data_IF_355521616070
#
_entry.id   IF_355521616070
#
_cell.length_a   1.000
_cell.length_b   1.000
_cell.length_c   1.000
_cell.angle_alpha   90.00
_cell.angle_beta   90.00
_cell.angle_gamma   90.00
#
_symmetry.space_group_name_H-M   'P 1'
#
loop_
_entity.id
_entity.type
_entity.pdbx_description
1 polymer ?
#
# COMPACT_ATOMS: atom_id res chain seq x y z
N UNK A 1 84.69 -11.07 -14.78
CA UNK A 1 83.14 -10.22 -15.66
C UNK A 1 82.22 -10.46 -14.43
N UNK A 2 81.72 -9.78 -13.64
CA UNK A 2 80.38 -9.91 -13.02
C UNK A 2 79.14 -9.14 -13.91
N UNK A 3 78.23 -9.52 -14.21
CA UNK A 3 76.90 -8.92 -14.86
C UNK A 3 76.10 -8.93 -13.62
N UNK A 4 75.73 -8.06 -12.76
CA UNK A 4 74.80 -7.55 -11.88
C UNK A 4 73.21 -7.39 -12.88
N UNK A 5 72.50 -8.28 -12.47
CA UNK A 5 70.99 -8.07 -13.07
C UNK A 5 70.11 -7.52 -12.13
N UNK A 6 69.67 -6.15 -12.15
CA UNK A 6 68.98 -5.02 -11.65
C UNK A 6 67.22 -5.89 -12.10
N UNK A 7 66.91 -6.47 -10.94
CA UNK A 7 65.45 -6.69 -11.05
C UNK A 7 64.69 -5.43 -10.09
N UNK A 8 64.32 -4.95 -11.13
CA UNK A 8 63.30 -3.75 -10.51
C UNK A 8 61.84 -4.30 -10.46
N UNK A 9 61.02 -3.89 -9.15
CA UNK A 9 60.21 -4.39 -8.41
C UNK A 9 59.02 -3.11 -8.81
N UNK A 10 58.04 -3.59 -9.55
CA UNK A 10 56.76 -2.80 -9.71
C UNK A 10 56.09 -2.83 -8.68
N UNK A 11 55.86 -2.54 -7.89
CA UNK A 11 54.60 -2.08 -6.79
C UNK A 11 53.26 -1.57 -7.22
N UNK A 12 52.38 -2.22 -7.96
CA UNK A 12 51.33 -1.88 -8.61
C UNK A 12 50.82 -1.65 -7.00
N UNK A 13 50.31 -0.27 -7.03
CA UNK A 13 49.45 0.79 -5.95
C UNK A 13 47.74 0.21 -6.72
N UNK A 14 47.13 -0.88 -6.52
CA UNK A 14 45.76 -0.99 -6.30
C UNK A 14 45.25 -0.19 -5.67
N UNK A 15 44.63 1.15 -5.84
CA UNK A 15 43.68 2.16 -5.17
C UNK A 15 42.39 1.42 -5.41
N UNK A 16 42.03 0.69 -4.48
CA UNK A 16 40.60 0.27 -4.16
C UNK A 16 39.87 1.94 -4.26
N UNK A 17 39.05 2.19 -5.67
CA UNK A 17 37.95 2.85 -5.51
C UNK A 17 36.39 2.29 -4.67
N UNK A 18 36.88 2.59 -3.52
CA UNK A 18 35.65 2.36 -2.55
C UNK A 18 34.25 3.32 -3.34
N UNK A 19 33.58 2.94 -4.08
CA UNK A 19 32.52 3.10 -4.41
C UNK A 19 31.66 3.55 -3.43
N UNK A 20 31.86 4.88 -3.13
CA UNK A 20 30.81 5.44 -2.10
C UNK A 20 29.90 6.08 -2.73
N UNK A 21 28.34 4.92 -1.82
CA UNK A 21 27.27 5.40 -2.33
C UNK A 21 26.95 7.07 -2.00
N UNK A 22 25.87 7.60 -2.88
CA UNK A 22 25.53 8.89 -2.83
C UNK A 22 24.68 8.74 -1.62
N UNK A 23 24.89 9.90 -0.54
CA UNK A 23 24.03 9.79 0.38
C UNK A 23 22.38 10.08 0.26
N UNK A 24 21.32 9.40 0.59
CA UNK A 24 20.19 8.82 0.42
C UNK A 24 19.64 10.74 0.63
N UNK A 25 18.98 11.09 -0.23
CA UNK A 25 18.53 12.87 0.60
C UNK A 25 17.42 12.61 0.13
N UNK A 26 16.37 12.80 0.81
CA UNK A 26 14.91 12.73 0.85
C UNK A 26 14.52 14.91 0.14
N UNK A 27 15.19 15.69 0.21
CA UNK A 27 15.42 17.07 -0.70
C UNK A 27 15.00 16.73 -1.66
N UNK A 28 15.40 15.60 -2.66
CA UNK A 28 15.28 15.75 -3.89
C UNK A 28 13.39 15.55 -4.93
N UNK A 29 12.60 15.04 -3.25
CA UNK A 29 11.51 14.13 -3.44
C UNK A 29 10.76 15.37 -2.79
N UNK A 30 9.67 15.22 -3.75
CA UNK A 30 7.85 15.60 -3.33
C UNK A 30 7.51 14.17 -1.98
N UNK A 31 7.11 14.16 -0.99
CA UNK A 31 6.62 13.74 -0.08
C UNK A 31 5.24 13.74 -0.17
N UNK A 32 4.50 12.78 -0.67
CA UNK A 32 2.75 12.42 -0.45
C UNK A 32 2.27 11.75 0.37
N UNK A 33 1.54 12.08 1.30
CA UNK A 33 0.81 11.17 2.19
C UNK A 33 -0.47 10.58 1.44
N UNK A 34 -0.73 9.22 1.30
CA UNK A 34 -1.82 8.50 0.85
C UNK A 34 -2.59 8.00 1.46
N UNK A 35 -2.88 8.25 2.73
CA UNK A 35 -3.83 7.52 4.18
C UNK A 35 -4.34 8.41 4.26
N UNK A 36 -5.71 8.26 4.92
CA UNK A 36 -6.77 8.92 5.19
C UNK A 36 -6.62 8.85 7.02
N UNK A 37 -6.51 9.96 8.06
CA UNK A 37 -6.39 9.81 9.24
C UNK A 37 -7.65 9.26 10.01
N UNK A 38 -7.49 8.77 11.15
CA UNK A 38 -8.07 8.07 11.54
C UNK A 38 -9.12 8.79 13.09
N UNK A 39 -10.22 8.90 12.67
CA UNK A 39 -11.33 9.31 13.63
C UNK A 39 -12.37 8.61 13.47
N UNK A 40 -13.28 9.20 14.28
CA UNK A 40 -14.88 8.83 15.01
C UNK A 40 -15.50 8.36 13.55
N UNK A 41 -15.54 8.90 12.43
CA UNK A 41 -15.56 8.79 11.12
C UNK A 41 -15.02 8.03 9.81
N UNK A 42 -13.33 7.14 10.64
CA UNK A 42 -13.40 5.53 9.66
C UNK A 42 -14.00 5.02 9.19
N UNK A 43 -14.08 4.76 8.34
CA UNK A 43 -15.20 3.92 7.31
C UNK A 43 -14.10 2.63 7.66
N UNK A 44 -15.06 1.56 8.18
CA UNK A 44 -15.27 0.28 8.36
C UNK A 44 -15.93 -0.68 7.47
N UNK A 45 -15.38 -1.73 6.80
CA UNK A 45 -16.27 -2.60 5.98
C UNK A 45 -17.67 -3.06 7.39
N UNK A 46 -18.91 -3.30 6.51
CA UNK A 46 -19.93 -3.13 7.12
C UNK A 46 -19.89 -4.59 8.41
N UNK A 47 -20.43 -4.77 9.32
CA UNK A 47 -20.19 -6.32 9.76
C UNK A 47 -21.19 -5.52 11.59
N UNK A 48 -20.99 -6.94 11.91
CA UNK A 48 -21.66 -6.71 13.70
C UNK A 48 -21.29 -7.77 14.20
N UNK A 49 -20.30 -6.82 15.46
CA UNK A 49 -21.03 -5.53 16.23
C UNK A 49 -20.36 -4.47 14.90
N UNK A 50 -20.80 -3.03 14.77
CA UNK A 50 -20.35 -2.30 13.96
C UNK A 50 -19.14 -1.86 14.48
N UNK A 51 -18.10 -2.19 13.55
CA UNK A 51 -16.71 -1.60 13.51
C UNK A 51 -16.42 -0.17 13.37
N UNK A 52 -15.73 0.17 14.40
CA UNK A 52 -15.25 2.02 14.62
C UNK A 52 -13.91 1.92 15.70
N UNK A 53 -13.82 3.09 14.65
CA UNK A 53 -11.93 3.39 15.27
C UNK A 53 -12.07 4.35 17.02
N UNK A 54 -12.16 3.89 18.16
CA UNK A 54 -12.45 4.66 19.63
C UNK A 54 -10.94 5.03 19.88
N UNK A 55 -11.14 6.29 20.31
CA UNK A 55 -9.82 7.16 21.13
C UNK A 55 -10.38 7.59 22.19
N UNK A 56 -9.97 6.74 23.62
CA UNK A 56 -9.88 7.10 24.40
C UNK A 56 -8.99 8.43 25.33
N UNK A 57 -9.16 9.34 26.04
CA UNK A 57 -8.13 9.80 26.41
C UNK A 57 -8.44 9.37 28.21
N UNK A 58 -6.97 9.55 28.11
CA UNK A 58 -6.44 8.75 29.13
C UNK A 58 -6.23 9.64 30.28
N UNK A 59 -5.33 11.03 29.67
CA UNK A 59 -4.65 12.26 30.53
C UNK A 59 -4.89 13.26 29.78
N UNK A 60 -5.13 14.37 29.78
CA UNK A 60 -4.90 15.66 29.04
C UNK A 60 -4.79 16.96 30.07
N UNK A 61 -3.95 17.42 30.62
CA UNK A 61 -3.60 18.60 31.25
C UNK A 61 -2.47 18.65 31.97
N UNK A 62 -2.49 19.66 32.94
CA UNK A 62 -0.91 20.07 34.09
C UNK A 62 -0.96 19.06 35.28
N UNK A 63 0.21 18.25 35.12
CA UNK A 63 0.29 17.80 35.98
C UNK A 63 1.01 18.51 37.34
N UNK A 64 0.64 17.80 38.55
CA UNK A 64 1.44 17.88 39.98
C UNK A 64 2.83 18.63 40.16
N UNK A 65 3.46 18.07 38.82
CA UNK A 65 4.85 18.29 38.43
C UNK A 65 5.15 19.81 37.67
N UNK A 66 3.85 20.41 36.98
CA UNK A 66 4.27 21.62 37.01
C UNK A 66 4.32 21.61 35.06
N UNK A 67 4.03 20.64 34.30
CA UNK A 67 3.88 20.35 33.23
C UNK A 67 3.31 19.96 32.40
N UNK A 68 2.71 19.92 31.41
CA UNK A 68 1.35 19.31 30.53
C UNK A 68 1.55 18.02 29.96
N UNK A 69 0.73 16.92 30.17
CA UNK A 69 1.04 15.43 29.66
C UNK A 69 -0.72 15.29 29.20
N UNK A 70 -0.24 14.41 28.02
CA UNK A 70 -1.42 14.38 27.10
C UNK A 70 -1.09 12.88 26.94
N UNK A 71 -2.33 11.80 27.42
CA UNK A 71 -2.35 10.58 26.48
C UNK A 71 -3.43 9.88 26.36
N UNK A 72 -3.14 9.05 25.59
CA UNK A 72 -4.73 8.47 24.62
C UNK A 72 -4.81 6.51 24.48
N UNK A 73 -5.51 6.18 24.49
CA UNK A 73 -5.81 4.97 23.82
C UNK A 73 -6.37 4.84 22.85
N UNK A 74 -6.14 3.90 22.09
CA UNK A 74 -6.88 3.37 20.81
C UNK A 74 -7.58 2.21 20.70
N UNK A 75 -8.71 1.96 20.30
CA UNK A 75 -9.13 0.25 19.87
C UNK A 75 -9.72 0.54 18.61
N UNK A 76 -9.51 -0.26 17.35
CA UNK A 76 -9.50 -0.74 16.23
C UNK A 76 -9.88 -1.69 15.59
N UNK A 77 -10.80 -2.10 15.03
CA UNK A 77 -10.15 -3.73 13.81
C UNK A 77 -8.92 -3.62 13.03
N UNK A 78 -8.61 -4.09 12.76
CA UNK A 78 -7.07 -4.46 12.13
C UNK A 78 -7.46 -3.56 10.31
N UNK A 79 -8.71 -4.30 10.03
CA UNK A 79 -9.51 -4.16 8.68
C UNK A 79 -10.25 -2.54 8.72
N UNK A 80 -9.86 -1.50 8.04
CA UNK A 80 -10.43 0.10 8.10
C UNK A 80 -9.87 0.87 7.97
N UNK A 81 -10.31 2.11 7.83
CA UNK A 81 -9.26 3.61 6.96
C UNK A 81 -8.66 3.19 6.51
N UNK A 82 -7.09 3.54 6.02
CA UNK A 82 -5.97 3.48 5.06
C UNK A 82 -5.45 2.07 6.01
N UNK A 83 -5.66 0.66 5.42
CA UNK A 83 -4.81 -0.01 6.00
C UNK A 83 -3.91 -1.49 4.99
N UNK A 84 -3.14 -1.55 5.94
CA UNK A 84 -2.94 -3.26 4.92
C UNK A 84 -3.27 -4.46 5.04
N UNK A 85 -3.03 -5.10 4.29
CA UNK A 85 -4.18 -6.65 4.75
C UNK A 85 -2.94 -7.99 4.59
N UNK A 86 -2.15 -8.31 5.60
CA UNK A 86 -1.60 -9.38 5.35
C UNK A 86 -1.64 -10.69 4.72
N UNK A 87 -1.28 -11.06 3.85
CA UNK A 87 -1.45 -12.52 3.09
C UNK A 87 -2.32 -13.86 4.09
N UNK A 88 -2.56 -13.66 5.51
CA UNK A 88 -2.91 -14.76 6.21
C UNK A 88 -4.42 -14.12 6.30
N UNK A 89 -5.17 -13.03 6.31
CA UNK A 89 -6.14 -12.47 6.02
C UNK A 89 -7.19 -13.22 5.02
N UNK A 90 -6.59 -13.57 3.85
CA UNK A 90 -7.03 -14.66 3.10
C UNK A 90 -6.48 -15.77 2.57
N UNK A 91 -5.34 -16.49 3.41
CA UNK A 91 -4.56 -17.79 2.88
C UNK A 91 -3.92 -18.36 4.73
N UNK A 92 -4.26 -19.61 4.81
CA UNK A 92 -4.36 -20.42 6.18
C UNK A 92 -2.61 -20.05 6.71
N UNK A 93 -1.95 -20.13 5.65
CA UNK A 93 -0.74 -20.24 5.90
C UNK A 93 -0.07 -18.85 4.97
N UNK A 94 -0.44 -17.89 5.12
CA UNK A 94 0.14 -16.60 4.51
C UNK A 94 0.56 -15.71 5.22
N UNK A 95 2.08 -15.08 4.91
CA UNK A 95 2.77 -13.92 6.26
C UNK A 95 1.54 -13.35 6.68
N UNK A 96 2.05 -13.54 8.55
CA UNK A 96 1.62 -12.49 9.08
C UNK A 96 1.92 -10.92 8.99
N UNK A 97 1.22 -9.77 9.41
CA UNK A 97 1.66 -8.85 9.52
C UNK A 97 3.22 -8.32 10.27
N UNK A 98 3.93 -8.93 10.80
CA UNK A 98 5.22 -8.82 11.01
C UNK A 98 6.04 -10.06 10.23
N UNK A 99 5.83 -10.22 9.81
CA UNK A 99 6.44 -11.61 9.12
C UNK A 99 6.82 -10.70 7.63
N UNK A 100 5.87 -9.59 6.97
CA UNK A 100 6.15 -9.00 5.67
C UNK A 100 7.57 -8.46 5.63
N UNK A 101 8.24 -8.87 4.73
CA UNK A 101 9.70 -8.43 4.53
C UNK A 101 9.39 -6.94 4.27
N UNK A 102 10.49 -6.06 4.55
CA UNK A 102 10.77 -4.59 4.62
C UNK A 102 10.74 -4.52 2.85
N UNK A 103 11.58 -5.51 2.00
CA UNK A 103 11.63 -4.87 0.93
C UNK A 103 10.09 -4.84 -0.22
N UNK A 104 9.06 -6.02 0.66
CA UNK A 104 8.01 -5.77 -0.50
C UNK A 104 7.06 -4.39 0.21
N UNK A 105 7.47 -3.84 1.36
CA UNK A 105 6.87 -2.70 2.07
C UNK A 105 7.61 -1.54 1.84
N UNK A 106 8.40 -1.62 0.86
CA UNK A 106 9.27 -0.38 0.41
C UNK A 106 9.81 -0.82 -1.02
N UNK A 107 9.34 -0.30 -2.36
CA UNK A 107 9.20 -0.59 -3.28
C UNK A 107 9.25 0.78 -4.10
N UNK A 108 9.74 -0.07 -5.75
CA UNK A 108 9.14 1.16 -6.35
C UNK A 108 7.35 0.91 -6.51
N UNK A 109 6.79 1.98 -7.65
CA UNK A 109 5.48 1.66 -7.57
C UNK A 109 4.62 2.42 -8.68
N UNK A 110 3.94 1.90 -9.67
CA UNK A 110 2.98 2.50 -10.63
C UNK A 110 1.82 2.62 -10.38
N UNK A 111 0.88 3.90 -10.99
CA UNK A 111 -0.40 3.70 -10.89
C UNK A 111 -1.31 3.71 -12.25
N UNK A 112 -2.15 2.34 -11.88
CA UNK A 112 -3.17 2.91 -13.22
C UNK A 112 -4.93 2.87 -13.30
N UNK A 113 -4.59 4.70 -13.87
CA UNK A 113 -5.66 4.87 -13.93
C UNK A 113 -7.14 4.40 -14.76
N UNK A 114 -7.94 4.11 -13.75
CA UNK A 114 -9.19 4.08 -14.53
C UNK A 114 -10.21 4.58 -14.14
N UNK A 115 -10.22 5.83 -13.71
CA UNK A 115 -11.38 6.93 -13.34
C UNK A 115 -12.13 7.07 -14.49
N UNK A 116 -11.96 6.95 -15.84
CA UNK A 116 -13.30 6.85 -16.52
C UNK A 116 -14.19 6.08 -16.74
N UNK A 117 -13.65 5.03 -16.39
CA UNK A 117 -13.66 3.81 -16.26
C UNK A 117 -14.98 3.62 -15.20
N UNK A 118 -14.59 3.84 -14.28
CA UNK A 118 -15.07 3.49 -12.61
C UNK A 118 -16.34 4.70 -12.54
N UNK A 119 -16.05 6.07 -13.32
CA UNK A 119 -17.25 6.82 -13.43
C UNK A 119 -18.68 6.70 -14.15
N UNK A 120 -18.53 6.03 -15.54
CA UNK A 120 -19.12 4.91 -16.13
C UNK A 120 -19.32 3.94 -15.31
N UNK A 121 -19.10 2.54 -14.66
CA UNK A 121 -20.18 1.79 -13.93
C UNK A 121 -18.77 1.66 -12.43
N UNK A 122 -19.69 1.88 -11.96
CA UNK A 122 -19.44 2.04 -9.98
C UNK A 122 -19.03 0.94 -9.91
N UNK A 123 -19.83 -0.73 -10.32
CA UNK A 123 -18.93 -1.90 -10.12
C UNK A 123 -17.93 -2.15 -10.87
N UNK A 124 -16.98 -1.25 -11.64
CA UNK A 124 -15.53 -1.32 -12.87
C UNK A 124 -14.76 -2.45 -11.94
N UNK A 125 -14.00 -3.66 -12.52
CA UNK A 125 -13.13 -3.96 -12.63
C UNK A 125 -11.96 -4.32 -13.27
N UNK A 126 -11.00 -3.48 -13.14
CA UNK A 126 -9.57 -3.34 -13.67
C UNK A 126 -9.15 -4.79 -14.50
N UNK A 127 -9.37 -4.36 -15.74
CA UNK A 127 -9.11 -5.11 -17.10
C UNK A 127 -7.87 -5.93 -17.26
N UNK A 128 -7.75 -6.80 -18.22
CA UNK A 128 -6.39 -7.22 -18.41
C UNK A 128 -6.05 -5.91 -19.57
N UNK A 129 -7.11 -5.89 -20.00
CA UNK A 129 -6.86 -4.76 -21.83
C UNK A 129 -6.34 -3.20 -20.97
N UNK A 130 -6.50 -2.91 -19.10
CA UNK A 130 -5.86 -1.78 -18.91
C UNK A 130 -4.78 -1.96 -18.69
N UNK A 131 -3.97 -2.70 -18.10
CA UNK A 131 -2.67 -3.24 -17.89
C UNK A 131 -2.05 -3.53 -19.32
N UNK A 132 -2.56 -3.99 -20.22
CA UNK A 132 -1.65 -4.16 -21.39
C UNK A 132 -1.54 -2.33 -21.93
N UNK A 133 -2.62 -1.71 -21.66
CA UNK A 133 -2.68 -0.17 -22.27
C UNK A 133 -1.69 0.23 -21.13
N UNK A 134 -1.50 0.10 -20.19
CA UNK A 134 -0.91 1.06 -19.21
C UNK A 134 0.77 0.75 -19.78
N UNK A 135 1.24 -0.51 -19.50
CA UNK A 135 2.44 -0.87 -20.47
C UNK A 135 2.85 -0.95 -21.69
N UNK A 136 1.92 -0.88 -22.53
CA UNK A 136 2.18 -0.38 -23.94
C UNK A 136 2.58 1.24 -23.87
N UNK A 137 2.66 1.75 -22.45
CA UNK A 137 3.03 3.21 -22.52
C UNK A 137 4.08 3.52 -21.58
N UNK A 138 3.97 3.01 -21.01
CA UNK A 138 5.28 2.73 -19.51
C UNK A 138 6.21 1.53 -19.36
N UNK A 139 5.66 0.90 -20.49
CA UNK A 139 6.58 -0.90 -20.36
C UNK A 139 6.13 -1.90 -19.39
N UNK A 140 6.59 -2.70 -19.51
CA UNK A 140 6.24 -4.04 -18.72
C UNK A 140 6.22 -3.53 -17.17
N UNK A 141 5.31 -3.96 -15.90
CA UNK A 141 5.19 -3.96 -15.14
C UNK A 141 6.45 -4.78 -14.21
N UNK A 142 7.36 -4.36 -13.58
CA UNK A 142 8.55 -5.18 -13.26
C UNK A 142 8.46 -5.92 -11.78
N UNK A 143 8.88 -7.75 -11.40
CA UNK A 143 8.38 -7.87 -10.63
C UNK A 143 8.98 -6.90 -9.17
N UNK A 144 8.28 -7.28 -8.17
CA UNK A 144 8.69 -6.35 -6.63
C UNK A 144 8.08 -4.73 -6.81
N UNK A 145 6.93 -4.53 -7.93
CA UNK A 145 6.46 -3.33 -8.36
C UNK A 145 5.02 -2.97 -7.29
N UNK A 146 4.82 -2.12 -6.80
CA UNK A 146 3.78 -2.01 -5.70
C UNK A 146 2.69 -1.12 -6.55
N UNK A 147 1.19 -2.17 -6.93
CA UNK A 147 0.71 -1.65 -8.02
C UNK A 147 -0.19 -0.47 -7.22
N UNK A 148 -0.79 0.34 -7.63
CA UNK A 148 -1.58 1.61 -7.12
C UNK A 148 -2.80 1.32 -8.36
N UNK A 149 -4.04 0.97 -7.97
CA UNK A 149 -5.02 1.34 -8.85
C UNK A 149 -5.72 2.85 -8.22
N UNK A 150 -6.09 3.37 -9.58
CA UNK A 150 -6.67 4.86 -9.19
C UNK A 150 -8.08 4.76 -9.96
N UNK A 151 -8.90 4.55 -8.89
CA UNK A 151 -10.44 5.12 -9.28
C UNK A 151 -11.45 6.16 -9.12
N UNK A 152 -10.42 7.43 -8.12
CA UNK A 152 -10.98 8.23 -8.16
C UNK A 152 -12.29 8.67 -6.87
N UNK A 153 -12.16 7.33 -6.29
CA UNK A 153 -13.32 6.43 -5.36
C UNK A 153 -12.84 7.69 -3.85
N UNK A 154 -11.41 7.80 -3.47
CA UNK A 154 -11.29 8.32 -1.97
C UNK A 154 -11.61 9.72 -2.49
N UNK A 155 -12.14 10.83 -3.33
CA UNK A 155 -13.63 11.93 -3.10
C UNK A 155 -14.44 11.72 -2.39
N UNK A 156 -14.96 10.42 -2.16
CA UNK A 156 -16.55 9.80 -1.71
C UNK A 156 -16.30 10.13 0.10
N UNK A 157 -15.07 9.80 0.26
CA UNK A 157 -14.36 9.87 1.58
C UNK A 157 -14.72 10.92 2.79
N UNK A 158 -15.41 11.13 4.24
CA UNK A 158 -16.01 9.47 4.99
C UNK A 158 -17.05 9.63 4.41
N UNK A 159 -17.91 10.54 3.51
CA UNK A 159 -19.52 9.71 2.86
C UNK A 159 -20.15 8.20 3.32
N UNK A 160 -20.28 7.66 3.95
CA UNK A 160 -20.52 6.20 4.09
C UNK A 160 -21.53 5.82 2.77
N UNK A 161 -22.26 6.43 1.99
CA UNK A 161 -23.04 6.08 1.63
C UNK A 161 -22.23 6.26 0.16
N UNK A 162 -22.19 7.55 0.03
CA UNK A 162 -21.46 7.69 -1.90
C UNK A 162 -20.02 6.90 -1.63
N UNK A 163 -19.55 6.12 -0.60
CA UNK A 163 -18.28 5.55 -0.28
C UNK A 163 -18.40 4.07 -0.98
N UNK A 164 -19.49 3.73 -0.16
CA UNK A 164 -19.97 1.97 -0.23
C UNK A 164 -21.29 1.74 -1.12
N UNK A 165 -22.07 2.76 -1.84
CA UNK A 165 -23.01 2.54 -2.53
C UNK A 165 -24.06 2.01 -1.27
N UNK A 166 -23.73 1.49 0.46
CA UNK A 166 -25.11 1.74 1.41
C UNK A 166 -24.69 2.42 2.22
N UNK A 167 -26.15 2.90 2.96
CA UNK A 167 -25.64 3.53 4.22
C UNK A 167 -25.64 2.57 5.26
N UNK A 168 -25.66 1.21 5.18
CA UNK A 168 -25.71 0.32 6.36
C UNK A 168 -24.70 0.10 7.03
N UNK A 169 -24.09 0.16 8.25
CA UNK A 169 -23.03 0.23 8.86
C UNK A 169 -22.63 -1.88 9.36
N UNK A 170 -23.70 -2.29 8.94
CA UNK A 170 -24.22 -3.36 9.68
C UNK A 170 -24.24 -4.69 8.56
N UNK A 171 -24.59 -4.51 7.47
CA UNK A 171 -24.99 -5.54 6.46
C UNK A 171 -24.43 -4.75 4.48
N UNK A 172 -23.42 -5.97 4.30
CA UNK A 172 -22.17 -5.75 3.43
C UNK A 172 -22.83 -5.61 1.92
N UNK A 173 -24.42 -6.40 2.06
CA UNK A 173 -25.13 -7.05 0.89
C UNK A 173 -25.30 -5.89 -0.31
N UNK A 174 -25.21 -4.56 0.05
CA UNK A 174 -25.06 -3.72 -1.26
C UNK A 174 -24.52 -3.09 -1.42
N UNK A 175 -23.01 -3.22 -1.19
CA UNK A 175 -21.97 -2.42 -1.37
C UNK A 175 -21.81 -2.55 -3.10
N UNK A 176 -21.28 -1.19 -3.30
CA UNK A 176 -20.98 -0.97 -4.72
C UNK A 176 -20.09 0.19 -4.92
N UNK A 177 -18.44 -0.21 -5.73
CA UNK A 177 -17.74 0.15 -6.00
C UNK A 177 -16.99 -0.31 -6.79
N UNK A 178 -15.66 0.14 -7.52
CA UNK A 178 -14.92 -0.62 -8.31
C UNK A 178 -13.36 -0.58 -7.56
N UNK A 179 -13.10 -1.97 -8.23
CA UNK A 179 -11.60 -2.87 -7.70
C UNK A 179 -10.79 -3.12 -8.98
N UNK A 180 -9.79 -4.10 -8.79
CA UNK A 180 -9.07 -4.90 -9.12
C UNK A 180 -10.56 -6.03 -9.81
N UNK A 181 -10.07 -6.31 -11.45
CA UNK A 181 -10.66 -8.32 -11.99
C UNK A 181 -10.00 -8.95 -11.45
N UNK A 182 -10.32 -10.29 -11.73
CA UNK A 182 -10.22 -11.83 -11.21
C UNK A 182 -8.87 -11.92 -12.25
N UNK A 183 -9.12 -12.04 -13.43
CA UNK A 183 -7.79 -12.15 -14.60
C UNK A 183 -6.98 -11.09 -14.56
N UNK A 184 -6.88 -9.61 -14.20
CA UNK A 184 -6.26 -8.79 -14.12
C UNK A 184 -5.08 -8.74 -12.19
N UNK A 185 -6.08 -9.17 -11.86
CA UNK A 185 -4.87 -9.36 -10.35
C UNK A 185 -3.93 -10.88 -10.51
N UNK A 186 -4.42 -11.95 -11.73
CA UNK A 186 -3.52 -12.49 -11.73
C UNK A 186 -2.19 -12.29 -12.82
N UNK A 187 -2.38 -11.94 -13.85
CA UNK A 187 -1.60 -10.85 -14.33
C UNK A 187 -0.75 -10.47 -13.27
N UNK A 188 -1.24 -9.58 -12.78
CA UNK A 188 0.12 -8.55 -11.88
C UNK A 188 0.70 -10.01 -11.06
N UNK A 189 -0.02 -10.43 -10.14
CA UNK A 189 0.06 -11.32 -8.86
C UNK A 189 1.11 -12.64 -9.86
N UNK A 190 0.81 -13.49 -10.79
CA UNK A 190 1.44 -14.36 -11.39
C UNK A 190 2.58 -14.09 -11.96
N UNK A 191 1.88 -13.15 -12.97
CA UNK A 191 2.92 -13.07 -14.49
C UNK A 191 4.10 -11.84 -14.16
N UNK A 192 3.62 -10.99 -13.31
CA UNK A 192 4.29 -9.62 -12.94
C UNK A 192 5.00 -9.69 -11.75
N UNK A 193 4.55 -10.59 -10.66
CA UNK A 193 5.06 -10.94 -9.65
C UNK A 193 4.96 -9.50 -8.67
N UNK A 194 4.31 -8.62 -8.75
CA UNK A 194 4.42 -7.48 -7.56
C UNK A 194 4.43 -7.83 -6.53
N UNK A 195 4.63 -7.35 -6.04
CA UNK A 195 4.69 -6.43 -4.31
C UNK A 195 3.37 -6.46 -3.09
N UNK A 196 3.06 -5.83 -3.69
CA UNK A 196 1.54 -5.34 -3.12
C UNK A 196 0.58 -4.66 -4.35
N UNK A 197 -0.78 -5.20 -4.30
CA UNK A 197 -1.72 -4.52 -4.95
C UNK A 197 -2.70 -3.31 -3.75
N UNK A 198 -2.45 -1.70 -4.29
CA UNK A 198 -3.41 -0.60 -3.51
C UNK A 198 -4.56 -0.34 -3.85
N UNK A 199 -5.31 0.20 -3.86
CA UNK A 199 -6.51 0.78 -4.37
C UNK A 199 -7.03 1.95 -2.76
N UNK A 200 -7.90 3.00 -4.04
CA UNK A 200 -8.51 4.06 -3.23
C UNK A 200 -10.13 3.77 -2.80
N UNK A 201 -10.51 2.42 -2.56
CA UNK A 201 -11.60 1.94 -2.33
C UNK A 201 -11.21 1.11 -1.09
N UNK A 202 -12.58 0.86 -0.71
CA UNK A 202 -12.31 -0.09 0.54
C UNK A 202 -12.22 -1.60 0.79
N UNK A 203 -11.94 -2.13 -1.07
CA UNK A 203 -11.18 -3.41 -0.97
C UNK A 203 -10.41 -3.50 -2.07
N UNK A 204 -9.65 -4.75 -2.09
CA UNK A 204 -8.54 -4.44 -3.37
C UNK A 204 -10.00 -5.72 -4.08
N UNK A 205 -11.12 -6.32 -3.80
CA UNK A 205 -12.36 -6.90 -4.66
C UNK A 205 -13.16 -5.41 -4.87
N UNK A 206 -13.84 -5.79 -5.93
CA UNK A 206 -15.18 -4.80 -6.10
C UNK A 206 -16.01 -5.03 -5.32
N UNK A 207 -17.11 -3.73 -4.65
CA UNK A 207 -18.06 -3.97 -3.95
C UNK A 207 -19.04 -5.30 -4.10
N UNK A 208 -19.54 -5.42 -4.80
CA UNK A 208 -20.19 -6.70 -5.32
C UNK A 208 -19.30 -8.19 -5.21
N UNK A 209 -18.43 -7.85 -5.06
CA UNK A 209 -17.39 -9.55 -4.36
C UNK A 209 -18.23 -10.19 -3.66
N UNK A 210 -18.15 -11.67 -3.36
CA UNK A 210 -18.98 -12.56 -2.64
C UNK A 210 -18.25 -13.48 -2.33
N UNK A 211 -16.87 -13.75 -2.76
CA UNK A 211 -16.00 -14.76 -2.89
C UNK A 211 -14.72 -14.10 -2.66
N UNK A 212 -14.55 -13.27 -3.12
CA UNK A 212 -13.02 -12.36 -2.60
C UNK A 212 -11.83 -12.64 -3.34
N UNK A 213 -12.09 -12.95 -4.86
CA UNK A 213 -11.00 -13.86 -5.82
C UNK A 213 -9.71 -13.07 -5.63
N UNK A 214 -9.79 -11.88 -5.74
CA UNK A 214 -8.43 -10.66 -6.00
C UNK A 214 -7.53 -10.80 -4.58
N UNK A 215 -8.65 -10.87 -3.03
CA UNK A 215 -7.71 -11.38 -2.09
C UNK A 215 -7.13 -12.95 -1.72
N UNK A 216 -8.18 -13.79 -2.29
CA UNK A 216 -7.87 -15.39 -2.53
C UNK A 216 -6.13 -15.50 -3.41
N UNK A 217 -6.44 -14.75 -4.77
CA UNK A 217 -5.49 -14.86 -5.67
C UNK A 217 -4.06 -14.25 -5.05
N UNK A 218 -3.93 -13.04 -4.36
CA UNK A 218 -3.07 -12.33 -4.02
C UNK A 218 -2.23 -12.85 -2.18
N UNK A 219 -3.54 -13.04 -1.62
CA UNK A 219 -2.61 -13.75 -0.26
C UNK A 219 -2.48 -15.18 -0.59
N UNK A 220 -2.74 -15.94 -2.01
CA UNK A 220 -1.61 -17.41 -2.00
C UNK A 220 -0.66 -17.37 -2.62
N UNK A 221 -0.06 -16.22 -3.07
CA UNK A 221 1.21 -15.92 -3.48
C UNK A 221 1.66 -14.91 -2.51
N UNK A 222 1.39 -14.56 -1.25
CA UNK A 222 2.14 -13.61 -0.17
C UNK A 222 1.97 -12.24 -0.70
N UNK A 223 0.81 -12.13 -1.61
CA UNK A 223 0.99 -10.72 -2.10
C UNK A 223 -0.31 -9.64 -1.21
N UNK A 224 0.53 -8.60 0.01
CA UNK A 224 -0.88 -8.03 0.69
C UNK A 224 -1.52 -6.81 -0.34
N UNK A 225 -2.73 -6.54 0.29
CA UNK A 225 -3.19 -5.44 0.05
C UNK A 225 -3.39 -4.25 0.63
N UNK A 226 -3.29 -2.64 0.01
CA UNK A 226 -3.56 -1.35 0.65
C UNK A 226 -4.52 -0.91 0.07
N UNK A 227 -5.46 -0.59 1.04
CA UNK A 227 -7.27 -0.41 0.75
C UNK A 227 -7.47 1.39 1.57
N UNK A 228 -8.24 1.63 1.14
CA UNK A 228 -8.54 3.24 1.42
C UNK A 228 -7.63 4.00 1.12
N UNK A 229 -6.83 3.94 0.23
CA UNK A 229 -5.68 5.16 -0.43
C UNK A 229 -6.29 6.07 -0.77
N UNK A 230 -6.00 7.41 -0.63
CA UNK A 230 -6.39 8.80 -0.97
C UNK A 230 -4.95 9.80 -1.72
N UNK A 231 -5.17 10.89 -2.45
CA UNK A 231 -4.29 11.42 -3.42
C UNK A 231 -3.61 10.87 -4.13
N UNK A 232 -3.99 9.90 -5.11
CA UNK A 232 -3.55 8.93 -6.13
C UNK A 232 -3.40 9.99 -7.48
N UNK A 233 -4.15 11.02 -7.47
CA UNK A 233 -4.14 11.75 -8.39
C UNK A 233 -3.20 12.84 -8.68
N UNK A 234 -2.10 12.73 -6.77
CA UNK A 234 -0.96 13.56 -6.50
C UNK A 234 0.24 13.00 -7.25
N UNK A 235 0.37 11.70 -7.56
CA UNK A 235 1.65 10.64 -7.51
C UNK A 235 1.34 10.56 -9.28
N UNK A 236 2.37 10.01 -9.88
CA UNK A 236 2.46 9.80 -11.42
C UNK A 236 2.54 8.46 -11.78
N UNK A 237 2.16 8.25 -12.80
CA UNK A 237 1.97 6.91 -13.07
C UNK A 237 3.14 6.03 -13.14
N UNK A 238 4.18 6.59 -13.07
CA UNK A 238 5.66 5.70 -12.83
C UNK A 238 6.75 6.79 -12.29
N UNK A 239 7.77 5.94 -11.92
CA UNK A 239 9.22 6.88 -11.64
C UNK A 239 9.21 7.37 -9.97
N UNK A 240 8.20 5.79 -9.47
CA UNK A 240 8.28 7.18 -7.96
C UNK A 240 7.90 5.56 -7.06
N UNK A 241 8.59 5.74 -5.48
CA UNK A 241 8.52 4.89 -4.96
C UNK A 241 7.28 4.71 -3.37
N UNK A 242 6.77 3.71 -2.86
CA UNK A 242 5.58 3.60 -2.06
C UNK A 242 6.71 3.22 -0.38
N UNK A 243 6.29 3.98 0.71
CA UNK A 243 6.56 3.18 1.77
C UNK A 243 5.17 2.62 2.75
N UNK A 244 4.72 1.84 2.92
CA UNK A 244 3.51 1.32 3.62
C UNK A 244 4.12 0.33 4.16
N UNK A 245 4.40 1.03 5.41
CA UNK A 245 4.71 0.22 6.50
C UNK A 245 3.61 0.00 7.69
N UNK A 246 2.67 -1.09 7.63
CA UNK A 246 1.88 -0.83 8.67
C UNK A 246 1.97 -1.31 10.40
N UNK A 247 1.27 -1.01 11.11
CA UNK A 247 1.75 -1.32 12.50
C UNK A 247 1.82 -2.52 12.51
N UNK A 248 3.46 -3.20 13.07
CA UNK A 248 3.82 -4.53 12.87
C UNK A 248 2.69 -5.16 14.26
N UNK A 249 2.01 -5.62 14.00
CA UNK A 249 1.09 -6.88 15.11
C UNK A 249 1.66 -8.46 14.80
N UNK A 250 2.35 -8.72 16.06
CA UNK A 250 2.30 -10.29 15.81
C UNK A 250 1.25 -11.19 15.71
N UNK A 251 1.82 -11.78 14.52
CA UNK A 251 -0.03 -12.79 14.63
C UNK A 251 -0.99 -11.95 13.47
N UNK A 252 -0.94 -10.70 13.18
CA UNK A 252 -1.94 -9.71 12.67
C UNK A 252 -2.28 -9.85 11.52
N UNK A 253 -3.48 -10.06 10.85
CA UNK A 253 -4.43 -10.25 10.31
C UNK A 253 -4.02 -8.78 9.03
N UNK A 254 -4.29 -7.96 9.25
CA UNK A 254 -3.81 -6.50 8.67
C UNK A 254 -3.21 -5.40 9.88
N UNK A 255 -3.33 -4.42 9.12
CA UNK A 255 -3.37 -3.63 10.59
C UNK A 255 -3.42 -1.92 10.23
N UNK A 256 -3.55 -0.95 10.26
CA UNK A 256 -3.54 0.50 9.91
C UNK A 256 -1.80 0.81 9.30
N UNK A 257 -2.22 1.87 8.74
CA UNK A 257 -0.99 1.91 7.62
C UNK A 257 -0.86 3.18 7.19
N UNK A 258 0.48 4.28 7.80
CA UNK A 258 1.03 5.41 6.87
C UNK A 258 1.42 5.17 5.76
N UNK A 259 0.79 5.19 4.44
CA UNK A 259 0.97 5.36 3.11
C UNK A 259 1.84 6.63 2.95
N UNK A 260 2.82 6.07 1.98
CA UNK A 260 3.67 7.22 1.76
C UNK A 260 4.52 7.27 0.49
N UNK A 261 3.96 8.22 -0.03
CA UNK A 261 4.89 8.02 -2.37
C UNK A 261 5.94 8.98 -1.83
N UNK A 262 6.84 8.43 -2.25
CA UNK A 262 8.34 9.23 -2.63
C UNK A 262 8.45 9.48 -4.30
N UNK A 263 8.20 10.91 -4.45
CA UNK A 263 7.82 11.30 -5.99
C UNK A 263 9.26 12.59 -6.47
N UNK A 264 10.29 11.28 -7.03
CA UNK A 264 11.02 12.85 -7.52
C UNK A 264 10.83 14.27 -7.95
N UNK A 265 11.38 15.01 -7.57
CA UNK A 265 11.07 16.57 -8.06
C UNK A 265 11.58 17.09 -9.33
#
# INVERSE_FOLDING_TARGET
>A
MNKRCCMALFAGLLASLAAQADPFDLSGYRLLDLGHAYGADTLYWPGRPVPRFELEQLANGETPGGYFYSANRFCAPEHGGTHLDAPVHFAREGMTTDQLPLTQLIAPAVRIDVREQATRDHSYRLQPEDIRRFEQKWGVIRPGTIVLLQTGWSQYWPDRKAYFGSESAEDASGLEFPSYGEEAALILVKDRGVALLGVDTASIDFGRSRDFLVHRIAAAANVGGLENLTNLDQVPETGFHVIALPMKIRGGSGGPVRVVALVPR
#
